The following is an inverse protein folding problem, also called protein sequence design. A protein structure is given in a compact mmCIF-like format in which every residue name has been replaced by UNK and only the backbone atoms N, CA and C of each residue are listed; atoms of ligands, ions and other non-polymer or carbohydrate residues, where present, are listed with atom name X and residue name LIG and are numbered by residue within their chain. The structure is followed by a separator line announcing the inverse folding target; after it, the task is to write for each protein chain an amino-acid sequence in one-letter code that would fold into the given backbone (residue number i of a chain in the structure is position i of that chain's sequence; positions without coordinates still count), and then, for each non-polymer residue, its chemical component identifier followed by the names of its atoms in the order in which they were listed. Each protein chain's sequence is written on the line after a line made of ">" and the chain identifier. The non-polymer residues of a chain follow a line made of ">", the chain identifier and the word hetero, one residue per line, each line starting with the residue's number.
data_IF_355859969905
#
_entry.id   IF_355859969905
#
_cell.length_a   1.000
_cell.length_b   1.000
_cell.length_c   1.000
_cell.angle_alpha   90.00
_cell.angle_beta   90.00
_cell.angle_gamma   90.00
#
_symmetry.space_group_name_H-M   'P 1'
#
loop_
_entity.id
_entity.type
_entity.pdbx_description
1 polymer ?
#
# COMPACT_ATOMS: atom_id res chain seq x y z
N UNK A 1 0.82 -17.44 21.87
CA UNK A 1 1.07 -17.50 20.65
C UNK A 1 1.45 -16.10 20.71
N UNK A 2 2.96 -15.37 20.75
CA UNK A 2 3.49 -13.83 20.57
C UNK A 2 3.18 -13.88 19.07
N UNK A 3 1.71 -13.18 18.82
CA UNK A 3 1.59 -12.56 17.72
C UNK A 3 2.89 -11.40 17.29
N UNK A 4 3.57 -11.52 16.09
CA UNK A 4 4.66 -10.82 15.43
C UNK A 4 4.05 -9.16 15.14
N UNK A 5 3.84 -8.29 15.78
CA UNK A 5 3.08 -6.68 15.26
C UNK A 5 3.87 -6.17 14.96
N UNK A 6 3.08 -5.90 13.38
CA UNK A 6 3.61 -5.66 12.20
C UNK A 6 3.61 -3.73 12.32
N UNK A 7 4.56 -3.16 11.48
CA UNK A 7 3.64 -1.67 11.38
C UNK A 7 2.91 -1.17 10.84
N UNK A 8 2.28 -1.58 10.31
CA UNK A 8 0.72 -1.73 9.58
C UNK A 8 -0.52 -1.76 10.81
N UNK A 9 -0.17 -2.76 11.66
CA UNK A 9 -1.56 -2.96 13.25
C UNK A 9 -0.92 -2.03 13.89
N UNK A 10 0.00 -1.18 14.27
CA UNK A 10 0.36 0.10 14.41
C UNK A 10 -0.45 1.25 14.56
N UNK A 11 -0.73 1.06 12.88
CA UNK A 11 -1.40 2.54 12.43
C UNK A 11 -2.58 2.09 12.18
N UNK A 12 -3.17 0.91 11.95
CA UNK A 12 -4.52 0.51 11.79
C UNK A 12 -5.36 1.40 12.32
N UNK A 13 -5.73 1.48 13.52
CA UNK A 13 -6.39 1.22 14.45
C UNK A 13 -6.62 2.88 14.40
N UNK A 14 -5.63 3.73 13.88
CA UNK A 14 -6.14 5.38 13.44
C UNK A 14 -6.80 5.55 12.13
N UNK A 15 -6.67 4.33 11.78
CA UNK A 15 -7.27 4.75 10.04
C UNK A 15 -8.77 5.34 10.46
N UNK A 16 -9.12 6.34 9.36
CA UNK A 16 -10.62 6.76 9.52
C UNK A 16 -10.93 6.77 7.99
N UNK A 17 -10.05 6.72 7.20
CA UNK A 17 -10.64 7.50 5.93
C UNK A 17 -9.79 6.02 5.39
N UNK A 18 -10.18 6.10 3.86
CA UNK A 18 -9.85 5.27 2.88
C UNK A 18 -10.07 6.04 1.48
N UNK A 19 -8.67 6.27 0.78
CA UNK A 19 -8.74 7.59 -0.24
C UNK A 19 -7.76 6.32 -1.84
N UNK A 20 -8.16 6.27 -2.97
CA UNK A 20 -7.61 5.67 -3.83
C UNK A 20 -6.86 7.17 -4.47
N UNK A 21 -6.01 6.43 -5.31
CA UNK A 21 -5.70 7.88 -6.40
C UNK A 21 -6.07 8.08 -7.34
N UNK A 22 -6.10 9.19 -8.12
CA UNK A 22 -6.13 9.48 -9.74
C UNK A 22 -5.70 8.10 -10.83
N UNK A 23 -4.17 7.71 -10.15
CA UNK A 23 -3.49 7.01 -11.17
C UNK A 23 -3.49 5.60 -10.59
N UNK A 24 -3.87 5.00 -9.24
CA UNK A 24 -4.63 3.98 -8.59
C UNK A 24 -5.85 3.33 -9.38
N UNK A 25 -6.74 4.06 -9.54
CA UNK A 25 -8.40 4.09 -10.36
C UNK A 25 -8.01 3.75 -11.50
N UNK A 26 -7.33 4.59 -12.23
CA UNK A 26 -6.90 4.00 -13.83
C UNK A 26 -6.47 2.63 -14.06
N UNK A 27 -5.04 2.36 -13.14
CA UNK A 27 -4.44 1.47 -13.19
C UNK A 27 -5.63 0.20 -12.79
N UNK A 28 -6.06 0.24 -12.06
CA UNK A 28 -7.27 -0.80 -11.55
C UNK A 28 -8.64 -1.01 -12.49
N UNK A 29 -8.53 -0.27 -13.12
CA UNK A 29 -9.81 -0.31 -14.39
C UNK A 29 -10.00 -1.63 -14.92
N UNK A 30 -11.03 -2.22 -14.78
CA UNK A 30 -11.18 -3.88 -14.94
C UNK A 30 -10.39 -5.05 -14.55
N UNK A 31 -9.23 -4.27 -13.33
CA UNK A 31 -8.15 -5.83 -13.24
C UNK A 31 -9.34 -6.53 -11.97
N UNK A 32 -9.43 -8.10 -12.21
CA UNK A 32 -9.75 -8.85 -11.52
C UNK A 32 -8.57 -9.06 -10.19
N UNK A 33 -9.31 -9.34 -8.93
CA UNK A 33 -8.75 -9.69 -8.01
C UNK A 33 -8.13 -8.68 -7.16
N UNK A 34 -8.49 -7.47 -7.47
CA UNK A 34 -7.99 -6.09 -7.09
C UNK A 34 -8.60 -5.84 -6.08
N UNK A 35 -10.08 -5.33 -6.12
CA UNK A 35 -11.13 -5.20 -5.16
C UNK A 35 -11.02 -6.00 -4.38
N UNK A 36 -11.17 -7.75 -3.99
CA UNK A 36 -11.06 -8.66 -3.13
C UNK A 36 -9.41 -8.48 -2.13
N UNK A 37 -8.22 -8.03 -2.82
CA UNK A 37 -7.20 -7.46 -2.38
C UNK A 37 -7.44 -6.39 -1.67
N UNK A 38 -7.97 -5.22 -1.92
CA UNK A 38 -8.45 -4.13 -1.13
C UNK A 38 -9.18 -4.48 0.42
N UNK A 39 -10.17 -5.31 -0.03
CA UNK A 39 -11.15 -5.54 1.12
C UNK A 39 -10.15 -6.80 2.39
N UNK A 40 -9.10 -7.44 1.77
CA UNK A 40 -8.13 -7.87 2.78
C UNK A 40 -7.40 -7.28 3.06
N UNK A 41 -6.75 -6.13 2.75
CA UNK A 41 -6.09 -5.14 3.39
C UNK A 41 -6.60 -4.26 4.68
N UNK A 42 -7.98 -3.95 3.98
CA UNK A 42 -9.00 -3.36 5.25
C UNK A 42 -9.81 -4.57 6.27
N UNK A 43 -9.21 -5.22 6.17
CA UNK A 43 -9.64 -6.70 7.43
C UNK A 43 -8.71 -6.29 7.93
N UNK A 44 -9.43 -5.96 9.85
CA UNK A 44 -9.05 -6.23 10.75
C UNK A 44 -8.75 -7.00 11.51
N UNK A 45 -9.03 -8.42 10.83
CA UNK A 45 -7.99 -9.87 11.39
C UNK A 45 -7.07 -9.82 10.33
N UNK A 46 -6.32 -9.53 9.35
CA UNK A 46 -5.58 -9.59 8.74
C UNK A 46 -4.19 -8.26 8.57
N UNK A 47 -4.68 -7.06 10.16
CA UNK A 47 -3.58 -6.28 10.39
C UNK A 47 -2.22 -6.71 10.37
N UNK A 48 -1.67 -8.11 11.03
CA UNK A 48 -0.64 -8.95 11.50
C UNK A 48 -0.01 -9.37 10.48
N UNK A 49 -0.76 -9.73 9.53
CA UNK A 49 -0.13 -10.18 8.22
C UNK A 49 1.12 -9.77 7.79
N UNK A 50 2.17 -9.65 8.01
CA UNK A 50 3.52 -9.39 7.32
C UNK A 50 3.62 -9.23 5.69
N UNK A 51 3.07 -10.43 5.15
CA UNK A 51 2.83 -10.57 3.95
C UNK A 51 1.75 -9.98 2.93
N UNK A 52 0.48 -9.65 3.76
CA UNK A 52 -0.20 -8.64 2.90
C UNK A 52 -0.22 -6.82 3.27
N UNK A 53 0.90 -7.08 4.40
CA UNK A 53 1.30 -5.68 4.44
C UNK A 53 2.85 -5.62 4.64
N UNK A 54 3.37 -5.64 3.67
CA UNK A 54 4.67 -5.41 3.30
C UNK A 54 5.16 -4.44 3.38
N UNK A 55 5.55 -3.91 4.53
CA UNK A 55 6.15 -2.37 4.80
C UNK A 55 7.67 -1.63 3.90
N UNK A 56 7.34 -1.17 2.98
CA UNK A 56 8.22 -0.48 1.98
C UNK A 56 9.28 0.24 2.36
N UNK A 57 8.67 1.45 3.14
CA UNK A 57 9.72 2.95 3.07
C UNK A 57 8.96 3.80 4.07
N UNK A 58 9.34 4.21 5.30
CA UNK A 58 8.86 5.52 5.46
C UNK A 58 9.41 6.82 4.85
N UNK A 59 8.27 7.90 4.39
CA UNK A 59 8.46 9.23 3.42
C UNK A 59 7.87 10.36 4.43
N UNK A 60 8.24 11.02 5.35
CA UNK A 60 8.27 11.74 5.89
C UNK A 60 7.24 11.31 7.11
N UNK A 61 6.05 11.49 7.29
CA UNK A 61 4.50 11.13 7.69
C UNK A 61 4.36 10.11 7.21
N UNK A 62 4.44 9.73 6.31
CA UNK A 62 3.82 8.73 5.32
C UNK A 62 4.29 7.53 5.29
N UNK A 63 3.70 6.19 5.58
CA UNK A 63 4.12 4.59 5.84
C UNK A 63 3.39 3.74 4.66
N UNK A 64 4.47 3.98 3.84
CA UNK A 64 4.48 2.83 2.11
C UNK A 64 4.40 1.59 2.63
N UNK A 65 3.50 0.56 2.05
CA UNK A 65 3.14 -0.91 2.17
C UNK A 65 2.73 -1.06 0.96
N UNK A 66 3.09 -2.06 0.51
CA UNK A 66 2.72 -2.85 -0.88
C UNK A 66 1.88 -4.27 -0.12
N UNK A 67 0.73 -5.16 -1.57
CA UNK A 67 0.46 -6.10 -1.31
C UNK A 67 0.35 -6.45 -2.36
N UNK A 68 0.47 -7.93 -2.43
CA UNK A 68 0.50 -9.17 -3.47
C UNK A 68 -1.22 -9.13 -3.85
N UNK A 69 -1.67 -9.36 -5.45
CA UNK A 69 -2.43 -10.19 -5.65
C UNK A 69 -3.14 -11.50 -5.58
N UNK A 70 -4.02 -11.37 -4.60
CA UNK A 70 -4.81 -13.15 -4.17
C UNK A 70 -4.09 -13.63 -3.42
N UNK A 71 -2.55 -13.59 -3.18
CA UNK A 71 -1.63 -13.90 -2.36
C UNK A 71 -0.72 -13.03 -2.09
N UNK A 72 -0.44 -13.24 -0.40
CA UNK A 72 1.27 -12.69 0.20
C UNK A 72 1.98 -12.46 -0.54
N UNK A 73 2.38 -10.98 -0.56
CA UNK A 73 3.88 -10.53 -0.84
C UNK A 73 4.17 -11.00 -2.67
N UNK A 74 3.22 -11.55 -3.01
CA UNK A 74 3.78 -12.31 -4.33
C UNK A 74 4.80 -11.36 -5.51
N UNK A 75 6.21 -11.65 -5.33
CA UNK A 75 7.23 -10.44 -6.13
C UNK A 75 7.13 -11.21 -7.53
N UNK A 76 6.39 -11.84 -8.28
CA UNK A 76 6.01 -12.37 -9.35
C UNK A 76 5.12 -11.92 -10.10
N UNK A 77 4.36 -10.97 -9.58
CA UNK A 77 3.16 -10.09 -10.41
C UNK A 77 3.02 -8.81 -10.07
N UNK A 78 1.62 -8.39 -10.62
CA UNK A 78 1.37 -6.72 -10.18
C UNK A 78 1.36 -6.71 -8.85
N UNK A 79 1.81 -5.53 -8.03
CA UNK A 79 0.72 -5.20 -6.24
C UNK A 79 0.43 -4.36 -6.33
N UNK A 80 -0.38 -4.05 -5.22
CA UNK A 80 -0.93 -2.69 -4.89
C UNK A 80 -0.28 -1.98 -4.00
N UNK A 81 0.30 -0.61 -3.98
CA UNK A 81 1.03 -0.22 -3.45
C UNK A 81 -0.06 1.27 -2.57
N UNK A 82 0.28 1.37 -1.30
CA UNK A 82 -0.58 1.93 -0.38
C UNK A 82 0.42 2.66 0.24
N UNK A 83 0.25 3.96 1.19
CA UNK A 83 0.49 4.22 2.75
C UNK A 83 -0.41 4.62 3.24
N UNK A 84 -0.20 4.34 4.49
CA UNK A 84 -0.58 5.25 5.67
C UNK A 84 -0.23 6.61 5.51
N UNK A 85 -0.60 7.71 5.64
CA UNK A 85 -0.21 9.07 6.04
C UNK A 85 -1.33 10.16 6.93
N UNK A 86 -1.38 9.88 8.07
CA UNK A 86 -1.94 10.40 9.32
C UNK A 86 -2.99 9.22 9.71
N UNK A 87 -4.41 9.91 9.29
CA UNK A 87 -5.19 8.83 9.76
C UNK A 87 -5.57 8.18 8.25
N UNK A 88 -5.10 8.53 6.93
CA UNK A 88 -5.89 8.13 5.88
C UNK A 88 -4.71 6.87 5.83
N UNK A 89 -5.86 6.11 4.70
CA UNK A 89 -4.92 5.20 3.96
C UNK A 89 -5.78 5.21 2.38
N UNK A 90 -4.18 5.51 1.69
CA UNK A 90 -4.52 6.10 0.60
C UNK A 90 -3.73 5.34 -0.66
N UNK A 91 -4.37 4.19 -1.27
CA UNK A 91 -4.30 3.50 -2.54
C UNK A 91 -3.65 4.13 -3.54
N UNK A 92 -2.07 4.34 -3.86
CA UNK A 92 -1.13 5.17 -4.61
C UNK A 92 -1.44 4.36 -6.18
N UNK A 93 -0.64 2.92 -6.01
CA UNK A 93 -0.46 2.37 -7.53
C UNK A 93 -0.59 1.31 -7.61
N UNK A 94 -1.24 0.67 -8.86
CA UNK A 94 -1.08 -0.64 -9.12
C UNK A 94 -0.50 -1.15 -10.21
N UNK A 95 0.88 -1.71 -10.11
CA UNK A 95 1.89 -1.75 -11.00
C UNK A 95 2.54 -3.07 -10.65
N UNK A 96 3.52 -3.48 -11.59
CA UNK A 96 4.28 -4.84 -11.81
C UNK A 96 5.16 -4.62 -10.99
N UNK A 97 5.81 -5.97 -9.83
CA UNK A 97 6.51 -5.90 -9.00
C UNK A 97 7.75 -5.24 -9.44
N UNK A 98 8.41 -5.64 -10.07
CA UNK A 98 9.99 -5.24 -10.64
C UNK A 98 9.66 -3.28 -11.29
N UNK A 99 8.48 -3.21 -11.37
CA UNK A 99 8.69 -1.71 -11.52
C UNK A 99 7.95 -1.26 -10.68
N UNK A 100 7.81 -1.73 -9.54
CA UNK A 100 7.65 -0.60 -8.31
C UNK A 100 9.04 -0.62 -7.36
N UNK A 101 9.81 -1.91 -7.66
CA UNK A 101 11.28 -1.71 -7.05
C UNK A 101 12.38 -1.20 -7.82
N UNK A 102 12.03 -0.37 -9.15
CA UNK A 102 12.52 0.89 -10.18
C UNK A 102 11.98 1.65 -9.50
N UNK A 103 11.02 2.38 -9.05
CA UNK A 103 10.22 3.17 -8.42
C UNK A 103 10.99 3.92 -7.26
N UNK A 104 11.24 2.50 -6.16
CA UNK A 104 11.75 3.09 -5.12
C UNK A 104 13.34 3.41 -5.04
N UNK A 105 14.18 2.40 -5.70
CA UNK A 105 15.31 2.99 -6.47
C UNK A 105 15.46 4.19 -6.43
N UNK A 106 14.79 5.15 -7.24
CA UNK A 106 14.67 6.12 -8.01
C UNK A 106 14.18 7.20 -7.29
N UNK A 107 15.41 8.01 -6.45
CA UNK A 107 14.84 9.31 -5.78
C UNK A 107 14.11 10.36 -6.17
N UNK A 108 14.20 10.71 -7.57
CA UNK A 108 13.56 11.52 -8.00
C UNK A 108 12.19 11.44 -8.16
N UNK A 109 11.98 10.26 -8.68
CA UNK A 109 10.46 9.09 -8.43
C UNK A 109 9.42 9.28 -7.22
N UNK A 110 10.87 8.83 -6.23
CA UNK A 110 10.11 8.78 -5.05
C UNK A 110 9.25 10.19 -4.27
N UNK A 111 10.53 11.32 -4.98
CA UNK A 111 9.92 13.12 -4.35
C UNK A 111 8.34 13.03 -5.04
N UNK A 112 8.17 12.70 -6.51
CA UNK A 112 6.92 12.83 -6.82
C UNK A 112 6.13 11.78 -5.99
N UNK A 113 6.30 10.82 -5.91
CA UNK A 113 5.05 10.39 -5.02
C UNK A 113 4.97 11.13 -3.62
N UNK A 114 5.85 11.66 -3.16
CA UNK A 114 6.06 11.83 -1.76
C UNK A 114 5.13 13.33 -2.10
N UNK A 115 4.80 13.94 -3.03
CA UNK A 115 4.08 15.25 -3.18
C UNK A 115 2.73 15.21 -3.64
N UNK A 116 2.81 13.85 -4.63
CA UNK A 116 1.36 13.47 -4.34
C UNK A 116 0.67 12.72 -3.21
N UNK A 117 1.36 11.85 -2.41
CA UNK A 117 0.81 12.38 -0.98
C UNK A 117 0.35 12.89 -0.38
N UNK A 118 0.88 14.09 -0.10
CA UNK A 118 0.56 15.52 0.40
C UNK A 118 -0.26 16.10 0.04
N UNK A 119 -0.56 16.07 -1.58
CA UNK A 119 -1.81 16.46 -2.14
C UNK A 119 -3.23 16.04 -1.12
N UNK A 120 -2.86 14.97 -0.54
CA UNK A 120 -4.26 14.61 0.22
C UNK A 120 -4.85 15.24 1.27
N UNK A 121 -3.65 16.11 1.66
CA UNK A 121 -4.35 17.14 3.09
C UNK A 121 -5.61 17.50 3.00
#
# INVERSE_FOLDING_TARGET
>A
MDEHITHFSYLFGNINEVIKSKQYVKETRNKNGVRETEKEILNKDKVNSENLHKFEKKLDDACLFRSGLGQDGNKKSNVIVYCVHKNRLVFLRFVHHKEWEKLLDNHKNLKVLEKEILSYE
#
